data_IF_660730325946
#
_entry.id   IF_660730325946
#
_cell.length_a   1.000
_cell.length_b   1.000
_cell.length_c   1.000
_cell.angle_alpha   90.00
_cell.angle_beta   90.00
_cell.angle_gamma   90.00
#
_symmetry.space_group_name_H-M   'P 1'
#
loop_
_entity.id
_entity.type
_entity.pdbx_description
1 polymer ?
#
# COMPACT_ATOMS: atom_id res chain seq x y z
N UNK A 1 25.95 21.57 -8.32
CA UNK A 1 25.25 20.73 -9.02
C UNK A 1 23.81 20.66 -9.11
N UNK A 2 23.15 21.37 -9.82
CA UNK A 2 21.76 21.01 -9.24
C UNK A 2 21.08 19.67 -9.68
N UNK A 3 20.76 19.42 -8.75
CA UNK A 3 20.09 18.10 -8.74
C UNK A 3 18.53 18.15 -9.14
N UNK A 4 18.42 17.07 -10.24
CA UNK A 4 16.87 17.17 -11.54
C UNK A 4 16.00 16.22 -10.45
N UNK A 5 16.45 16.21 -9.15
CA UNK A 5 15.46 15.21 -8.35
C UNK A 5 14.09 16.23 -7.84
N UNK A 6 13.37 15.70 -8.14
CA UNK A 6 11.40 15.81 -7.16
C UNK A 6 11.87 15.71 -5.98
N UNK A 7 12.54 14.52 -5.72
CA UNK A 7 12.23 14.12 -4.01
C UNK A 7 13.46 14.16 -3.39
N UNK A 8 13.91 14.56 -2.48
CA UNK A 8 14.91 13.56 -1.54
C UNK A 8 15.10 12.28 -1.07
N UNK A 9 16.61 12.15 -1.12
CA UNK A 9 16.57 10.30 -0.83
C UNK A 9 17.44 10.59 0.56
N UNK A 10 16.71 9.54 1.26
CA UNK A 10 17.34 9.28 2.34
C UNK A 10 18.48 8.28 2.03
N UNK A 11 19.56 8.31 1.97
CA UNK A 11 20.50 7.29 2.41
C UNK A 11 20.46 6.38 3.60
N UNK A 12 19.69 5.09 3.38
CA UNK A 12 19.84 4.23 4.06
C UNK A 12 20.01 2.60 3.92
N UNK A 13 20.93 1.99 3.94
CA UNK A 13 21.10 0.35 3.91
C UNK A 13 20.30 -0.52 4.45
N UNK A 14 19.20 -1.32 4.15
CA UNK A 14 18.49 -1.89 4.54
C UNK A 14 18.70 -3.33 3.77
N UNK A 15 18.22 -4.48 4.17
CA UNK A 15 18.05 -5.78 3.74
C UNK A 15 16.62 -5.75 2.75
N UNK A 16 16.76 -5.99 1.51
CA UNK A 16 15.65 -5.91 0.51
C UNK A 16 15.49 -7.94 0.13
N UNK A 17 14.07 -8.04 0.54
CA UNK A 17 14.22 -9.25 -0.85
C UNK A 17 13.31 -8.62 -2.09
N UNK A 18 13.38 -9.11 -3.20
CA UNK A 18 12.49 -8.45 -4.32
C UNK A 18 11.96 -10.22 -5.15
N UNK A 19 11.17 -10.05 -5.96
CA UNK A 19 10.43 -11.12 -7.14
C UNK A 19 10.44 -10.79 -8.08
N UNK A 20 11.50 -11.38 -9.16
CA UNK A 20 11.16 -11.25 -10.28
C UNK A 20 11.15 -12.50 -11.17
N UNK A 21 10.47 -12.39 -12.09
CA UNK A 21 10.41 -13.89 -13.36
C UNK A 21 10.29 -15.08 -12.42
N UNK A 22 9.17 -15.27 -11.18
CA UNK A 22 9.31 -16.02 -10.29
C UNK A 22 10.44 -16.69 -9.52
N UNK A 23 11.74 -15.97 -9.59
CA UNK A 23 12.44 -16.20 -9.12
C UNK A 23 12.56 -14.85 -7.50
N UNK A 24 12.90 -15.43 -6.50
CA UNK A 24 13.20 -14.48 -5.06
C UNK A 24 14.71 -14.34 -4.95
N UNK A 25 14.98 -13.14 -4.79
CA UNK A 25 16.37 -12.62 -4.49
C UNK A 25 16.42 -11.72 -3.60
N UNK A 26 18.08 -12.11 -2.90
CA UNK A 26 18.19 -11.11 -1.87
C UNK A 26 18.82 -10.26 -2.10
N UNK A 27 19.20 -8.84 -1.58
CA UNK A 27 19.74 -7.51 -2.23
C UNK A 27 19.98 -6.56 -0.98
N UNK A 28 20.52 -5.55 -1.09
CA UNK A 28 20.87 -4.38 -0.36
C UNK A 28 19.82 -2.83 -0.57
N UNK A 29 19.06 -2.25 -0.55
CA UNK A 29 18.79 -1.17 -0.21
C UNK A 29 19.74 -0.07 -0.12
N UNK A 30 19.91 0.94 -1.27
CA UNK A 30 21.19 2.27 -0.15
C UNK A 30 20.57 2.93 -0.13
N UNK A 31 18.93 3.58 -0.86
CA UNK A 31 18.47 4.63 -0.64
C UNK A 31 16.88 4.81 -0.95
N UNK A 32 16.27 5.44 -0.37
CA UNK A 32 14.62 5.32 -0.17
C UNK A 32 14.19 6.99 -1.01
N UNK A 33 13.20 7.34 -1.59
CA UNK A 33 12.37 8.29 -1.70
C UNK A 33 11.01 7.83 -1.63
N UNK A 34 10.47 9.13 -1.26
CA UNK A 34 8.54 8.65 -1.54
C UNK A 34 8.52 8.27 -2.48
N UNK A 35 8.78 8.07 -3.54
CA UNK A 35 8.52 7.40 -5.11
C UNK A 35 9.26 6.41 -5.70
N UNK A 36 10.59 6.19 -5.00
CA UNK A 36 11.54 5.45 -5.73
C UNK A 36 12.55 5.00 -4.55
N UNK A 37 13.21 4.17 -4.78
CA UNK A 37 14.70 3.55 -4.12
C UNK A 37 15.50 2.62 -4.92
N UNK A 38 17.15 2.64 -4.56
CA UNK A 38 18.02 2.01 -5.24
C UNK A 38 18.80 0.65 -4.70
N UNK A 39 18.36 -0.55 -5.10
CA UNK A 39 18.31 -1.68 -5.08
C UNK A 39 19.87 -2.28 -5.56
N UNK A 40 20.77 -2.27 -4.35
CA UNK A 40 22.12 -3.19 -4.61
C UNK A 40 21.71 -4.29 -5.18
N UNK A 41 22.12 -5.17 -6.39
CA UNK A 41 21.98 -6.35 -7.19
C UNK A 41 23.22 -6.39 -7.78
N UNK A 42 23.50 -7.61 -8.06
CA UNK A 42 23.64 -8.12 -9.13
C UNK A 42 23.17 -9.08 -10.13
N UNK A 43 21.37 -8.93 -9.84
CA UNK A 43 20.78 -9.46 -10.60
C UNK A 43 20.01 -8.41 -10.69
N UNK A 44 20.31 -7.36 -11.48
CA UNK A 44 19.15 -5.95 -11.92
C UNK A 44 18.22 -6.45 -13.48
N UNK A 45 17.33 -6.05 -13.27
CA UNK A 45 16.30 -6.61 -14.41
C UNK A 45 16.52 -4.93 -15.25
N UNK A 46 15.75 -5.50 -16.13
CA UNK A 46 15.58 -4.53 -17.61
C UNK A 46 14.89 -3.51 -16.97
N UNK A 47 14.39 -2.00 -17.39
CA UNK A 47 13.92 -0.95 -17.75
C UNK A 47 12.24 -1.32 -18.13
N UNK A 48 11.17 -1.39 -17.32
CA UNK A 48 9.97 -1.74 -17.57
C UNK A 48 9.15 -2.95 -16.46
N UNK A 49 10.41 -3.62 -16.34
CA UNK A 49 9.91 -5.01 -15.44
C UNK A 49 9.17 -4.47 -14.12
N UNK A 50 8.15 -4.71 -13.39
CA UNK A 50 7.38 -5.33 -12.53
C UNK A 50 8.42 -6.13 -11.62
N UNK A 51 8.22 -5.49 -10.18
CA UNK A 51 8.75 -6.36 -9.22
C UNK A 51 8.13 -6.16 -7.58
N UNK A 52 7.64 -7.30 -7.29
CA UNK A 52 7.22 -7.52 -5.16
C UNK A 52 8.54 -6.73 -4.65
N UNK A 53 8.96 -6.07 -3.66
CA UNK A 53 9.50 -6.03 -3.12
C UNK A 53 9.34 -5.99 -1.85
N UNK A 54 10.38 -6.60 -0.31
CA UNK A 54 9.97 -6.90 1.21
C UNK A 54 11.08 -5.61 1.13
N UNK A 55 10.74 -5.16 2.26
CA UNK A 55 12.11 -4.21 3.16
C UNK A 55 12.26 -5.06 4.42
N UNK A 56 13.23 -5.55 4.66
CA UNK A 56 13.24 -5.88 6.27
C UNK A 56 13.78 -3.91 7.29
N UNK A 57 12.62 -3.90 8.16
CA UNK A 57 13.53 -2.52 8.72
C UNK A 57 13.55 -3.49 10.19
N UNK A 58 14.41 -2.14 10.94
CA UNK A 58 15.41 -2.79 12.04
C UNK A 58 14.60 -3.16 13.32
N UNK A 59 13.35 -2.85 13.10
CA UNK A 59 11.94 -2.75 14.16
C UNK A 59 11.74 -4.57 14.10
N UNK A 60 11.68 -4.58 13.24
CA UNK A 60 11.92 -6.13 13.30
C UNK A 60 10.10 -6.55 12.48
N UNK A 61 9.46 -5.30 11.76
CA UNK A 61 8.79 -5.14 10.63
C UNK A 61 9.12 -5.08 8.88
N UNK A 62 7.98 -5.39 7.85
CA UNK A 62 8.33 -5.63 6.86
C UNK A 62 7.51 -4.51 5.95
N UNK A 63 8.26 -4.00 5.19
CA UNK A 63 7.64 -2.99 4.32
C UNK A 63 7.34 -3.52 2.79
N UNK A 64 6.02 -4.12 2.49
CA UNK A 64 5.78 -4.76 1.42
C UNK A 64 5.39 -3.73 0.40
N UNK A 65 5.99 -3.43 -0.88
CA UNK A 65 6.24 -2.20 -2.28
C UNK A 65 6.34 -3.46 -3.52
N UNK A 66 5.47 -2.40 -4.39
CA UNK A 66 5.36 -2.67 -5.60
C UNK A 66 6.61 -1.84 -6.13
N UNK A 67 7.11 -1.90 -7.46
CA UNK A 67 7.88 -1.16 -8.30
C UNK A 67 8.29 -1.57 -9.41
N UNK A 68 8.57 -0.89 -10.48
CA UNK A 68 8.93 -0.37 -11.86
C UNK A 68 10.32 -0.16 -11.90
N UNK A 69 11.36 -1.02 -12.52
CA UNK A 69 12.49 -0.88 -12.77
C UNK A 69 12.92 0.49 -13.67
N UNK A 70 13.39 1.15 -13.35
CA UNK A 70 13.24 2.69 -14.16
C UNK A 70 14.83 2.92 -14.78
N UNK A 71 15.58 2.28 -14.18
CA UNK A 71 16.89 2.12 -15.09
C UNK A 71 17.99 0.97 -14.35
N UNK A 72 18.70 0.10 -15.49
CA UNK A 72 19.22 -0.79 -14.53
C UNK A 72 21.32 -0.02 -14.64
N UNK A 73 21.61 -0.10 -13.58
CA UNK A 73 23.29 -0.29 -13.78
C UNK A 73 24.01 -1.15 -13.33
N UNK A 74 24.62 -2.09 -14.65
CA UNK A 74 25.21 -3.45 -14.82
C UNK A 74 26.81 -2.74 -15.13
N UNK A 75 28.11 -2.76 -13.97
CA UNK A 75 28.97 -2.71 -14.63
C UNK A 75 29.99 -3.74 -14.01
N UNK A 76 31.08 -3.94 -15.17
CA UNK A 76 31.86 -4.84 -14.62
C UNK A 76 32.96 -4.54 -13.72
N UNK A 77 33.41 -3.45 -13.58
CA UNK A 77 33.89 -2.66 -12.25
C UNK A 77 33.08 -2.32 -10.71
N UNK A 78 33.50 -3.78 -10.11
CA UNK A 78 33.48 -3.64 -8.42
C UNK A 78 32.65 -2.68 -7.55
N UNK A 79 33.51 -1.51 -8.16
CA UNK A 79 33.77 -0.40 -6.86
C UNK A 79 32.49 0.68 -7.70
N UNK A 80 31.57 -0.05 -8.68
CA UNK A 80 30.80 1.00 -9.37
C UNK A 80 29.42 0.46 -9.12
N UNK A 81 28.33 1.00 -8.63
CA UNK A 81 27.31 0.74 -7.90
C UNK A 81 26.49 -0.04 -9.23
N UNK A 82 26.43 -1.30 -9.30
CA UNK A 82 25.69 -2.48 -9.56
C UNK A 82 24.07 -2.75 -8.65
N UNK A 83 23.22 -2.67 -9.69
CA UNK A 83 22.15 -2.21 -9.54
C UNK A 83 20.99 -1.94 -10.04
N UNK A 84 19.53 -1.71 -9.23
CA UNK A 84 18.54 -0.92 -10.23
C UNK A 84 18.08 0.32 -9.52
N UNK A 85 17.75 1.18 -10.01
CA UNK A 85 16.40 2.35 -9.78
C UNK A 85 15.25 1.85 -10.12
N UNK A 86 14.48 2.03 -8.90
CA UNK A 86 12.92 1.33 -8.68
C UNK A 86 12.19 2.50 -9.00
N UNK A 87 11.33 2.96 -9.39
CA UNK A 87 10.17 3.82 -9.20
C UNK A 87 8.88 3.05 -8.68
N UNK A 88 8.41 3.30 -7.42
CA UNK A 88 7.66 2.87 -6.50
C UNK A 88 5.83 3.35 -7.25
N UNK A 89 5.44 1.77 -7.55
CA UNK A 89 3.79 1.94 -7.59
C UNK A 89 2.54 1.94 -6.79
N UNK A 90 3.21 1.08 -5.29
CA UNK A 90 2.62 0.99 -4.37
C UNK A 90 3.52 0.71 -3.28
N UNK A 91 2.72 1.64 -2.06
CA UNK A 91 3.32 1.57 -0.88
C UNK A 91 2.36 0.71 0.18
N UNK A 92 3.09 0.36 1.55
CA UNK A 92 2.32 -0.07 2.45
C UNK A 92 2.27 1.17 3.65
N UNK A 93 1.70 0.94 4.90
CA UNK A 93 1.39 1.91 5.85
C UNK A 93 3.30 1.62 6.68
N UNK A 94 3.77 0.87 7.02
CA UNK A 94 4.91 0.79 6.93
C UNK A 94 6.11 1.59 6.21
N UNK A 95 6.04 1.35 5.50
CA UNK A 95 7.03 2.15 4.64
C UNK A 95 6.51 3.21 4.45
N UNK A 96 5.39 3.54 4.37
CA UNK A 96 4.70 5.25 5.23
C UNK A 96 4.90 5.90 6.11
N UNK A 97 4.84 5.32 7.38
CA UNK A 97 5.60 5.34 8.74
C UNK A 97 6.80 5.68 8.83
N UNK A 98 7.50 4.73 8.21
CA UNK A 98 8.87 4.47 7.52
C UNK A 98 9.36 5.83 7.39
N UNK A 99 9.29 6.36 6.00
CA UNK A 99 9.38 7.77 5.47
C UNK A 99 9.47 8.99 6.36
N UNK A 100 8.18 9.25 7.20
CA UNK A 100 8.05 10.20 8.20
C UNK A 100 8.79 10.05 8.98
N UNK A 101 9.44 8.70 9.62
CA UNK A 101 10.72 9.37 10.40
C UNK A 101 11.82 10.15 9.84
N UNK A 102 11.87 10.09 8.11
CA UNK A 102 12.94 10.58 7.44
C UNK A 102 12.56 12.48 7.44
N UNK A 103 11.04 12.65 7.20
CA UNK A 103 10.99 13.75 6.92
C UNK A 103 9.71 14.04 7.11
N UNK A 104 9.40 14.88 8.69
CA UNK A 104 8.56 15.38 8.93
C UNK A 104 7.51 15.96 8.41
N UNK A 105 8.20 16.58 7.60
CA UNK A 105 7.44 18.11 6.93
C UNK A 105 6.44 17.70 5.37
N UNK A 106 6.01 16.69 5.50
CA UNK A 106 4.81 15.92 4.35
C UNK A 106 3.92 15.66 4.80
N UNK A 107 3.17 16.57 5.84
CA UNK A 107 1.47 16.22 6.14
C UNK A 107 0.66 16.72 5.13
N UNK A 108 1.21 16.92 3.92
CA UNK A 108 -0.04 18.08 2.80
C UNK A 108 0.51 17.22 2.06
N UNK A 109 -0.33 16.30 1.65
CA UNK A 109 -0.95 15.77 0.02
C UNK A 109 -2.38 14.86 0.66
N UNK A 110 -3.53 15.84 0.42
CA UNK A 110 -5.18 15.00 0.51
C UNK A 110 -5.27 13.92 0.32
N UNK A 111 -4.75 12.34 0.61
CA UNK A 111 -5.64 10.84 0.50
C UNK A 111 -6.66 11.06 0.54
N UNK A 112 -7.21 11.82 -0.50
CA UNK A 112 -9.01 11.71 -0.56
C UNK A 112 -8.96 11.02 -2.61
N UNK A 113 -7.75 10.28 -3.22
CA UNK A 113 -8.51 10.03 -4.28
C UNK A 113 -7.88 8.81 -4.60
N UNK A 114 -8.20 7.86 -4.57
CA UNK A 114 -7.59 6.76 -4.93
C UNK A 114 -8.20 6.00 -3.45
N UNK A 115 -9.32 5.39 -3.26
CA UNK A 115 -9.78 3.92 -2.03
C UNK A 115 -9.10 2.63 -2.82
N UNK A 116 -8.07 2.54 -2.03
CA UNK A 116 -7.92 1.06 -2.34
C UNK A 116 -7.86 0.28 -0.26
N UNK A 117 -9.41 0.45 -0.03
CA UNK A 117 -9.83 -0.26 1.00
C UNK A 117 -8.69 -1.73 2.28
N UNK A 118 -8.47 -0.94 3.00
CA UNK A 118 -7.80 -2.00 3.52
C UNK A 118 -8.59 -2.96 3.95
N UNK A 119 -8.36 -4.64 3.85
CA UNK A 119 -8.88 -6.13 3.91
C UNK A 119 -8.54 -5.98 5.57
N UNK A 120 -9.75 -5.07 6.83
CA UNK A 120 -9.45 -5.84 7.62
C UNK A 120 -10.51 -6.18 8.00
N UNK A 121 -11.39 -6.93 8.94
CA UNK A 121 -12.35 -7.45 9.12
C UNK A 121 -13.76 -6.62 9.25
N UNK A 122 -14.97 -6.46 8.50
CA UNK A 122 -16.19 -5.73 8.87
C UNK A 122 -17.30 -6.71 7.59
N UNK A 123 -17.54 -7.76 8.92
CA UNK A 123 -19.11 -7.97 8.04
C UNK A 123 -19.78 -6.98 7.40
N UNK A 124 -20.87 -7.27 6.44
CA UNK A 124 -21.21 -5.99 5.89
C UNK A 124 -22.30 -5.28 6.65
N UNK A 125 -22.01 -3.93 6.51
CA UNK A 125 -22.27 -2.50 7.25
C UNK A 125 -24.14 -2.82 6.71
N UNK A 126 -24.99 -3.77 6.33
CA UNK A 126 -26.38 -3.83 5.97
C UNK A 126 -26.54 -5.02 6.08
N UNK A 127 -27.70 -4.91 6.88
CA UNK A 127 -29.14 -6.26 6.36
C UNK A 127 -29.90 -6.13 6.18
N UNK A 128 -30.32 -6.88 5.26
CA UNK A 128 -32.20 -7.01 4.83
C UNK A 128 -32.84 -7.54 5.59
N UNK A 129 -34.63 -6.26 5.99
CA UNK A 129 -34.93 -7.32 6.64
C UNK A 129 -36.46 -6.96 6.26
N UNK A 130 -37.23 -8.40 5.95
CA UNK A 130 -38.70 -8.11 5.39
C UNK A 130 -39.37 -7.34 6.35
N UNK A 131 -39.85 -6.53 5.74
CA UNK A 131 -41.33 -6.08 7.27
C UNK A 131 -42.25 -6.86 7.21
N UNK A 132 -43.04 -7.47 8.30
CA UNK A 132 -43.93 -8.40 9.05
C UNK A 132 -45.32 -7.88 8.29
N UNK A 133 -45.41 -6.41 8.15
CA UNK A 133 -46.89 -5.36 7.37
C UNK A 133 -46.97 -5.92 5.85
N UNK A 134 -45.64 -5.41 5.37
CA UNK A 134 -46.15 -5.16 3.90
C UNK A 134 -44.99 -6.21 2.94
N UNK A 135 -44.48 -6.86 3.41
CA UNK A 135 -43.30 -7.95 3.00
C UNK A 135 -42.53 -7.23 1.89
N UNK A 136 -41.89 -6.06 2.25
CA UNK A 136 -40.92 -5.17 1.45
C UNK A 136 -39.47 -5.72 2.33
N UNK A 137 -38.61 -5.48 1.57
CA UNK A 137 -37.38 -6.27 1.79
C UNK A 137 -36.28 -4.60 1.83
N UNK A 138 -36.35 -4.14 3.28
CA UNK A 138 -35.62 -3.43 3.75
C UNK A 138 -34.18 -3.30 4.20
N UNK A 139 -33.43 -2.59 3.52
CA UNK A 139 -31.83 -2.80 3.80
C UNK A 139 -31.54 -1.56 4.70
N UNK A 140 -31.01 -1.77 5.90
CA UNK A 140 -31.36 -1.25 6.68
C UNK A 140 -29.23 -1.31 7.57
N UNK A 141 -29.36 0.01 7.46
CA UNK A 141 -27.62 0.07 8.22
C UNK A 141 -27.38 -0.78 9.62
N UNK A 142 -26.59 -1.54 10.01
CA UNK A 142 -26.55 -1.70 11.20
C UNK A 142 -26.37 -1.26 12.43
N UNK A 143 -25.82 -0.28 12.60
CA UNK A 143 -25.86 1.11 13.21
C UNK A 143 -27.19 1.48 13.30
N UNK A 144 -28.07 1.79 12.37
CA UNK A 144 -29.87 1.83 12.72
C UNK A 144 -30.46 1.15 13.20
N UNK A 145 -29.96 0.08 13.64
CA UNK A 145 -30.94 -1.05 13.86
C UNK A 145 -31.44 -1.17 15.40
N UNK A 146 -30.40 -0.73 15.78
CA UNK A 146 -30.56 -0.02 17.76
C UNK A 146 -31.70 1.11 17.69
N UNK A 147 -31.90 1.71 16.67
CA UNK A 147 -32.57 3.42 16.63
C UNK A 147 -34.26 2.94 15.69
N UNK A 148 -35.00 1.65 15.88
CA UNK A 148 -35.72 1.07 15.58
C UNK A 148 -36.43 1.67 14.54
N UNK A 149 -35.92 0.97 12.86
CA UNK A 149 -36.20 1.47 11.29
C UNK A 149 -37.37 1.54 11.04
N UNK A 150 -37.76 2.02 10.62
CA UNK A 150 -39.29 2.07 9.82
C UNK A 150 -39.47 1.58 8.56
N UNK A 151 -40.18 0.81 7.88
CA UNK A 151 -40.33 0.47 6.83
C UNK A 151 -40.49 1.67 5.81
N UNK A 152 -39.39 1.56 4.52
CA UNK A 152 -39.72 2.65 3.81
C UNK A 152 -41.33 2.65 2.69
N UNK A 153 -41.86 1.58 2.82
CA UNK A 153 -43.49 1.56 2.05
C UNK A 153 -44.32 1.71 2.89
N UNK A 154 -44.25 1.09 4.06
CA UNK A 154 -45.71 1.04 4.73
C UNK A 154 -45.48 2.09 6.29
N UNK A 155 -44.20 2.60 6.12
CA UNK A 155 -44.25 3.11 7.91
C UNK A 155 -44.06 2.52 8.86
N UNK A 156 -43.97 1.41 9.08
CA UNK A 156 -43.96 0.71 10.00
C UNK A 156 -42.70 0.13 10.52
N UNK A 157 -42.63 0.20 12.07
CA UNK A 157 -41.42 -0.76 12.86
C UNK A 157 -41.46 -2.10 12.22
N UNK A 158 -39.73 -2.25 11.61
CA UNK A 158 -39.34 -3.40 11.42
C UNK A 158 -38.19 -3.83 13.33
N UNK A 159 -39.42 -4.51 13.37
CA UNK A 159 -38.42 -5.85 14.52
C UNK A 159 -37.85 -6.84 13.81
N UNK A 160 -36.72 -6.95 14.81
CA UNK A 160 -35.69 -8.59 14.45
C UNK A 160 -36.28 -8.90 14.79
N UNK A 161 -36.63 -10.17 13.50
CA UNK A 161 -37.65 -11.56 13.93
C UNK A 161 -35.86 -13.00 14.14
N UNK A 162 -35.33 -13.00 15.19
CA UNK A 162 -34.29 -13.65 14.80
C UNK A 162 -34.34 -15.25 14.20
#
# INVERSE_FOLDING_TARGET
MKTNRKHERFVRRLETEFVGQEKNYRAISSDFSRYGLFIRTNHAFVPGTELDIIIHLPNGTDCKLRGLVRRAMKTTIVSLKNGMGIELLSRDHNYIKFLKEFDPSEDTEPTHLWQHKQAADSAPDFVIITCAQCGVKNKVRRERLSHGPKCGKCGSPISLQA
#
